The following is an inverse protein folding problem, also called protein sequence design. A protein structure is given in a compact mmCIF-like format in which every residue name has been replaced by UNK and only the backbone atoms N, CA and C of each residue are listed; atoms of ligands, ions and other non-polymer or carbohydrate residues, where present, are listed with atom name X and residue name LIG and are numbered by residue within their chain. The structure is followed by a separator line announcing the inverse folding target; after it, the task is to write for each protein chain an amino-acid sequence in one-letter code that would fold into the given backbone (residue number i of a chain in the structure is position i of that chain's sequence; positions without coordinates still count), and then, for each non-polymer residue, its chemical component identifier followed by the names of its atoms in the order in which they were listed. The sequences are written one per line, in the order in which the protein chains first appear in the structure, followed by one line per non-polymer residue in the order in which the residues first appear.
data_IF_099968346757
#
_entry.id   IF_099968346757
#
_cell.length_a   1.000
_cell.length_b   1.000
_cell.length_c   1.000
_cell.angle_alpha   90.00
_cell.angle_beta   90.00
_cell.angle_gamma   90.00
#
_symmetry.space_group_name_H-M   'P 1'
#
loop_
_entity.id
_entity.type
_entity.pdbx_description
1 polymer ?
#
# COMPACT_ATOMS: atom_id res chain seq x y z
N UNK A 1 -11.75 5.56 -2.23
CA UNK A 1 -10.92 4.83 -2.09
C UNK A 1 -9.69 4.73 -1.21
N UNK A 2 -8.88 3.82 -1.05
CA UNK A 2 -7.63 4.44 0.12
C UNK A 2 -7.33 3.54 -0.04
N UNK A 3 -5.73 3.59 -0.66
CA UNK A 3 -4.88 2.56 -1.27
C UNK A 3 -3.55 2.57 -0.38
N UNK A 4 -2.69 1.09 -0.52
CA UNK A 4 -1.80 1.26 0.59
C UNK A 4 -0.84 0.59 -0.30
N UNK A 5 0.61 0.70 0.56
CA UNK A 5 1.64 -0.08 0.34
C UNK A 5 1.84 -1.34 1.04
N UNK A 6 2.28 -2.44 0.90
CA UNK A 6 2.55 -3.34 2.03
C UNK A 6 3.03 -3.31 3.33
N UNK A 7 4.11 -2.22 3.42
CA UNK A 7 4.72 -1.92 4.90
C UNK A 7 3.36 -1.18 5.56
N UNK A 8 2.16 -0.60 5.04
CA UNK A 8 1.33 0.41 5.94
C UNK A 8 -0.03 -0.67 6.30
N UNK A 9 0.17 -2.21 5.48
CA UNK A 9 -0.49 -3.29 5.54
C UNK A 9 -0.54 -4.09 6.72
N UNK A 10 1.12 -3.85 6.09
CA UNK A 10 2.16 -4.84 7.14
C UNK A 10 1.08 -4.67 9.13
N UNK A 11 1.71 -3.02 9.29
CA UNK A 11 1.37 -2.29 10.54
C UNK A 11 -0.29 -2.81 11.19
N UNK A 12 -1.36 -3.33 9.76
CA UNK A 12 -1.88 -3.60 10.49
C UNK A 12 -2.64 -4.95 11.13
N UNK A 13 -1.10 -5.96 11.15
CA UNK A 13 -1.41 -7.12 11.74
C UNK A 13 -0.34 -7.21 12.10
N UNK A 14 0.76 -6.77 12.32
CA UNK A 14 1.93 -6.94 13.48
C UNK A 14 2.06 -5.42 13.95
N UNK A 15 1.35 -5.34 15.35
CA UNK A 15 1.71 -4.04 16.05
C UNK A 15 3.24 -3.15 15.71
N UNK A 16 2.85 -1.81 15.10
CA UNK A 16 4.17 -1.06 15.07
C UNK A 16 3.97 0.42 15.52
N UNK A 17 4.57 1.04 15.71
CA UNK A 17 4.63 2.54 16.52
C UNK A 17 3.25 3.42 15.86
N UNK A 18 3.28 3.43 14.64
CA UNK A 18 1.72 4.02 13.31
C UNK A 18 1.06 3.37 13.76
N UNK A 19 0.30 1.80 14.24
CA UNK A 19 -0.09 1.13 13.91
C UNK A 19 -1.56 1.65 14.79
N UNK A 20 -1.60 2.32 15.79
CA UNK A 20 -2.66 2.98 16.66
C UNK A 20 -3.17 3.91 16.06
N UNK A 21 -2.24 5.15 15.35
CA UNK A 21 -2.79 6.20 14.28
C UNK A 21 -3.25 5.89 13.26
N UNK A 22 -2.62 4.60 12.59
CA UNK A 22 -2.94 4.61 11.74
C UNK A 22 -4.72 3.96 11.42
N UNK A 23 -4.96 2.74 12.95
CA UNK A 23 -6.22 2.59 12.76
C UNK A 23 -7.36 3.82 12.96
N UNK A 24 -7.48 4.32 13.74
CA UNK A 24 -7.78 5.68 14.25
C UNK A 24 -8.31 6.12 12.84
N UNK A 25 -7.01 6.45 12.18
CA UNK A 25 -7.26 7.48 10.79
C UNK A 25 -8.24 6.59 9.84
N UNK A 26 -8.10 5.47 9.79
CA UNK A 26 -9.04 4.41 8.74
C UNK A 26 -10.46 4.19 9.66
N UNK A 27 -10.64 4.12 10.71
CA UNK A 27 -12.04 4.61 11.41
C UNK A 27 -12.25 5.62 11.41
N UNK A 28 -11.49 6.43 11.11
CA UNK A 28 -12.74 7.82 11.00
C UNK A 28 -13.07 7.90 9.16
N UNK A 29 -12.94 6.53 8.00
CA UNK A 29 -13.18 6.68 7.15
C UNK A 29 -13.53 5.05 7.19
N UNK A 30 -14.39 4.78 7.68
CA UNK A 30 -14.50 3.32 7.79
C UNK A 30 -15.92 2.78 6.47
N UNK A 31 -16.35 3.98 6.00
CA UNK A 31 -16.76 3.59 4.15
C UNK A 31 -16.25 3.44 2.92
N UNK A 32 -14.99 4.20 3.20
CA UNK A 32 -14.31 3.42 2.15
C UNK A 32 -13.36 2.74 1.71
N UNK A 33 -13.73 2.40 0.40
CA UNK A 33 -13.23 0.84 -0.06
C UNK A 33 -11.63 0.87 -0.04
N UNK A 34 -10.89 -0.52 0.00
CA UNK A 34 -9.62 -0.45 0.30
C UNK A 34 -8.80 -1.23 -0.91
N UNK A 35 -7.71 -0.81 -1.38
CA UNK A 35 -6.96 -1.25 -2.98
C UNK A 35 -5.38 -1.34 -2.36
N UNK A 36 -5.19 -2.18 -3.01
CA UNK A 36 -3.71 -2.26 -3.57
C UNK A 36 -3.36 -2.96 -4.29
N UNK A 37 -1.68 -3.30 -4.58
CA UNK A 37 -1.41 -4.09 -6.14
C UNK A 37 -1.51 -5.55 -5.39
N UNK A 38 -1.61 -6.38 -6.43
CA UNK A 38 -1.48 -7.88 -5.92
C UNK A 38 -0.19 -8.04 -5.78
N UNK A 39 0.82 -7.45 -5.47
CA UNK A 39 1.59 -7.80 -4.69
C UNK A 39 1.96 -7.84 -3.38
N UNK A 40 1.26 -7.75 -3.33
CA UNK A 40 0.83 -7.25 -1.14
C UNK A 40 0.58 -8.73 -0.58
N UNK A 41 0.31 -9.92 -1.44
CA UNK A 41 -0.13 -11.47 -1.55
C UNK A 41 1.37 -12.21 -1.10
N UNK A 42 2.17 -11.49 -1.81
CA UNK A 42 3.48 -11.99 -1.40
C UNK A 42 4.03 -10.47 -0.11
N UNK A 43 4.59 -9.50 -0.83
CA UNK A 43 5.10 -9.10 0.61
C UNK A 43 4.44 -8.61 1.80
N UNK A 44 2.90 -8.72 1.78
CA UNK A 44 2.66 -8.60 3.57
C UNK A 44 3.03 -9.64 3.95
N UNK A 45 2.47 -11.59 3.39
CA UNK A 45 2.29 -12.60 4.11
C UNK A 45 3.67 -13.05 4.42
N UNK A 46 4.90 -12.71 3.58
CA UNK A 46 6.37 -12.91 3.89
C UNK A 46 6.75 -11.89 5.30
N UNK A 47 6.40 -10.40 5.01
CA UNK A 47 6.70 -9.46 6.24
C UNK A 47 6.27 -10.30 7.19
N UNK A 48 4.87 -10.63 7.46
CA UNK A 48 4.23 -11.16 8.54
C UNK A 48 4.70 -12.21 9.35
N UNK A 49 5.14 -13.30 8.23
CA UNK A 49 5.61 -14.34 8.55
C UNK A 49 7.05 -14.53 9.09
N UNK A 50 8.02 -13.06 8.62
CA UNK A 50 9.18 -13.38 9.35
C UNK A 50 9.22 -12.33 10.95
N UNK A 51 8.22 -11.27 11.22
CA UNK A 51 7.54 -11.10 12.41
C UNK A 51 7.21 -11.63 13.38
N UNK A 52 5.81 -12.20 13.10
CA UNK A 52 4.81 -12.74 13.84
C UNK A 52 4.01 -14.01 13.09
N UNK A 53 5.00 -15.21 12.84
CA UNK A 53 4.37 -16.15 11.79
C UNK A 53 2.70 -16.70 12.11
N UNK A 54 2.29 -16.99 13.46
CA UNK A 54 1.09 -17.07 14.00
C UNK A 54 0.02 -15.70 13.53
N UNK A 55 0.29 -14.79 12.86
CA UNK A 55 -0.74 -13.86 12.63
C UNK A 55 -0.83 -13.69 11.10
N UNK A 56 -0.21 -14.84 10.44
CA UNK A 56 -0.26 -14.97 8.83
C UNK A 56 -1.67 -15.30 8.74
N UNK A 57 -2.56 -15.99 8.94
CA UNK A 57 -4.12 -16.20 8.98
C UNK A 57 -4.38 -14.96 8.56
N UNK A 58 -4.48 -13.68 10.04
CA UNK A 58 -5.07 -12.54 10.14
C UNK A 58 -4.76 -11.64 8.66
N UNK A 59 -3.17 -11.58 8.70
CA UNK A 59 -2.95 -11.19 6.96
C UNK A 59 -3.44 -11.61 5.78
N UNK A 60 -3.53 -12.46 6.05
CA UNK A 60 -4.50 -13.12 4.67
C UNK A 60 -6.22 -13.06 4.71
N UNK A 61 -7.00 -12.97 5.76
CA UNK A 61 -8.22 -12.06 6.14
C UNK A 61 -7.97 -10.89 5.42
N UNK A 62 -6.97 -10.24 6.05
CA UNK A 62 -7.09 -8.33 5.48
C UNK A 62 -6.83 -8.18 4.16
N UNK A 63 -5.90 -9.37 3.69
CA UNK A 63 -5.82 -9.21 1.64
C UNK A 63 -7.08 -9.51 1.28
N UNK A 64 -7.72 -10.67 1.78
CA UNK A 64 -8.94 -11.31 1.17
C UNK A 64 -10.42 -10.53 1.44
N UNK A 65 -10.14 -9.18 1.99
CA UNK A 65 -11.27 -8.13 1.77
C UNK A 65 -10.87 -7.14 1.33
N UNK A 66 -9.89 -6.82 0.08
CA UNK A 66 -9.85 -5.76 -0.07
C UNK A 66 -9.72 -5.73 -2.21
N UNK A 67 -10.00 -4.92 -2.30
CA UNK A 67 -9.48 -4.79 -3.92
C UNK A 67 -8.24 -4.71 -4.38
N UNK A 68 -7.60 -5.79 -4.80
CA UNK A 68 -6.09 -6.14 -5.06
C UNK A 68 -6.16 -6.07 -6.54
N UNK A 69 -5.41 -4.74 -6.94
CA UNK A 69 -4.95 -4.60 -8.59
C UNK A 69 -4.04 -5.38 -8.96
N UNK A 70 -4.32 -5.88 -10.39
CA UNK A 70 -3.28 -7.14 -10.66
C UNK A 70 -2.46 -6.87 -11.13
N UNK A 71 -0.90 -6.97 -10.92
CA UNK A 71 0.08 -6.61 -11.74
C UNK A 71 0.45 -6.83 -13.71
N UNK A 72 -0.86 -6.00 -14.29
CA UNK A 72 -0.63 -6.34 -15.46
C UNK A 72 0.33 -5.76 -16.66
N UNK A 73 0.53 -5.71 -17.65
CA UNK A 73 1.12 -4.82 -18.49
C UNK A 73 0.83 -3.46 -18.21
N UNK A 74 -0.22 -2.81 -18.42
CA UNK A 74 -0.57 -1.44 -18.09
C UNK A 74 0.26 -0.67 -16.82
N UNK A 75 0.29 -1.80 -15.54
CA UNK A 75 1.20 -1.27 -14.67
C UNK A 75 2.37 -1.33 -14.89
N UNK A 76 2.75 -2.28 -15.37
CA UNK A 76 4.22 -2.89 -15.98
C UNK A 76 5.01 -1.36 -16.60
N UNK A 77 4.14 -1.22 -17.30
CA UNK A 77 4.77 -0.25 -18.13
C UNK A 77 5.23 1.10 -17.56
N UNK A 78 3.69 1.74 -17.14
CA UNK A 78 3.76 2.91 -16.10
C UNK A 78 4.95 2.34 -15.18
N UNK A 79 5.34 1.58 -14.02
CA UNK A 79 6.33 1.60 -13.25
C UNK A 79 7.46 1.69 -13.69
N UNK A 80 7.76 0.80 -15.12
CA UNK A 80 9.19 1.22 -15.81
C UNK A 80 9.52 2.73 -16.17
N UNK A 81 8.58 3.18 -16.18
CA UNK A 81 8.98 4.93 -16.73
C UNK A 81 8.98 5.82 -15.09
N UNK A 82 8.66 5.68 -13.94
CA UNK A 82 8.59 6.36 -12.83
C UNK A 82 9.61 6.41 -12.39
N UNK A 83 9.75 7.64 -12.48
CA UNK A 83 10.75 8.56 -11.38
C UNK A 83 10.75 8.76 -9.90
N UNK A 84 11.98 8.68 -9.67
CA UNK A 84 13.26 9.13 -9.81
C UNK A 84 14.17 7.39 -10.61
N UNK A 85 14.90 7.32 -10.79
CA UNK A 85 15.42 6.20 -11.14
C UNK A 85 16.12 5.26 -10.03
N UNK A 86 16.24 5.85 -9.20
CA UNK A 86 16.36 5.22 -7.65
C UNK A 86 15.54 5.17 -6.83
N UNK A 87 14.27 4.52 -7.21
CA UNK A 87 13.23 4.06 -6.86
C UNK A 87 12.86 3.06 -7.31
N UNK A 88 13.12 2.24 -6.20
CA UNK A 88 13.33 0.73 -5.87
C UNK A 88 11.82 -0.08 -7.21
N UNK A 89 12.11 -1.29 -8.02
CA UNK A 89 10.72 -1.53 -8.83
C UNK A 89 9.57 -1.94 -8.23
N UNK A 90 9.80 -2.42 -6.91
CA UNK A 90 8.50 -2.97 -6.11
C UNK A 90 7.86 -1.85 -5.98
N UNK A 91 8.33 -0.50 -5.35
CA UNK A 91 7.83 0.71 -4.93
C UNK A 91 7.22 1.21 -5.90
N UNK A 92 7.90 1.76 -7.09
CA UNK A 92 7.58 1.81 -8.71
C UNK A 92 6.37 1.29 -8.69
N UNK A 93 6.12 0.01 -8.46
CA UNK A 93 4.58 -1.31 -9.08
C UNK A 93 3.58 -0.26 -8.13
N UNK A 94 3.72 -0.47 -6.48
CA UNK A 94 2.89 -0.15 -5.75
C UNK A 94 2.85 1.81 -6.40
N UNK A 95 3.30 2.22 -6.80
CA UNK A 95 3.07 3.89 -7.20
C UNK A 95 2.12 3.88 -8.34
N UNK A 96 2.41 2.99 -9.51
CA UNK A 96 1.85 2.63 -10.97
C UNK A 96 0.24 2.49 -10.32
N UNK A 97 0.93 1.08 -9.71
CA UNK A 97 -1.33 1.01 -9.16
C UNK A 97 -2.10 1.65 -9.02
N UNK A 98 -1.34 3.05 -8.11
CA UNK A 98 -1.92 3.66 -6.70
C UNK A 98 -2.39 4.60 -8.37
N UNK A 99 -1.65 5.59 -8.83
CA UNK A 99 -1.71 5.79 -10.27
C UNK A 99 -3.21 5.30 -11.06
N UNK A 100 -3.30 3.72 -11.28
CA UNK A 100 -4.47 3.81 -12.51
C UNK A 100 -5.81 4.04 -11.56
N UNK A 101 -5.39 4.50 -9.99
CA UNK A 101 -7.03 4.74 -9.40
C UNK A 101 -7.56 5.78 -9.61
N UNK A 102 -6.61 6.61 -10.59
CA UNK A 102 -7.04 7.94 -10.67
C UNK A 102 -8.26 9.00 -9.80
N UNK A 103 -9.09 9.39 -10.48
CA UNK A 103 -10.05 10.55 -9.44
C UNK A 103 -10.61 9.46 -8.26
N UNK A 104 -10.53 8.27 -8.48
CA UNK A 104 -10.95 6.77 -6.95
C UNK A 104 -10.29 7.29 -5.74
N UNK A 105 -9.08 7.59 -6.03
CA UNK A 105 -8.16 7.57 -5.12
C UNK A 105 -8.14 8.67 -3.80
N UNK A 106 -8.82 8.44 -3.43
CA UNK A 106 -8.83 9.24 -2.11
C UNK A 106 -7.66 9.92 -0.89
N UNK A 107 -6.74 8.75 -1.02
CA UNK A 107 -5.37 8.48 0.20
C UNK A 107 -4.91 7.47 -0.76
N UNK A 108 -3.37 7.68 -0.39
CA UNK A 108 -2.29 6.83 -0.80
C UNK A 108 -1.34 6.58 0.63
N UNK A 109 -1.53 5.38 1.55
CA UNK A 109 -0.97 5.12 2.63
C UNK A 109 0.10 4.74 2.67
N UNK A 110 1.16 5.55 2.61
CA UNK A 110 2.64 5.26 2.35
C UNK A 110 3.38 5.55 4.03
N UNK A 111 4.64 4.61 4.28
CA UNK A 111 5.50 5.62 5.47
C UNK A 111 7.09 5.12 4.89
N UNK A 112 7.12 4.66 3.80
CA UNK A 112 8.77 4.75 3.17
C UNK A 112 8.89 6.22 2.42
N UNK A 113 9.47 7.05 2.77
CA UNK A 113 9.97 8.57 2.39
C UNK A 113 10.31 8.62 0.83
N UNK A 114 11.07 7.65 -0.18
CA UNK A 114 10.95 7.59 -1.08
C UNK A 114 10.14 7.32 -1.92
N UNK A 115 9.30 6.40 -1.44
CA UNK A 115 7.82 5.88 -1.85
C UNK A 115 6.55 7.55 -2.04
N UNK A 116 6.74 7.86 -0.86
CA UNK A 116 6.03 8.64 -0.29
C UNK A 116 6.45 10.29 -1.28
N UNK A 117 7.58 10.53 -1.30
CA UNK A 117 7.84 11.47 -2.33
C UNK A 117 7.64 11.60 -3.70
N UNK A 118 7.83 10.19 -3.92
CA UNK A 118 7.57 10.05 -5.80
C UNK A 118 6.47 9.87 -5.64
N UNK A 119 5.55 9.24 -5.02
CA UNK A 119 3.88 9.74 -4.99
C UNK A 119 3.52 11.08 -4.93
N UNK A 120 4.09 11.72 -4.14
CA UNK A 120 3.71 13.10 -3.62
C UNK A 120 3.99 13.84 -5.73
N UNK A 121 5.28 14.11 -5.78
CA UNK A 121 5.66 14.64 -7.03
C UNK A 121 5.09 14.22 -8.44
N UNK A 122 4.16 12.75 -8.19
CA UNK A 122 3.23 12.36 -9.22
C UNK A 122 1.65 12.62 -8.77
N UNK A 123 1.15 13.44 -7.94
CA UNK A 123 0.06 14.11 -7.91
C UNK A 123 -0.72 13.62 -6.70
N UNK A 124 -0.24 12.69 -6.20
CA UNK A 124 -0.91 11.77 -5.11
C UNK A 124 -1.36 12.13 -4.01
N UNK A 125 -2.39 12.31 -3.50
CA UNK A 125 -2.56 12.30 -2.13
C UNK A 125 -2.10 11.30 -1.03
N UNK A 126 -0.85 11.39 -0.80
CA UNK A 126 -0.33 10.93 -0.05
C UNK A 126 -0.52 10.87 1.64
N UNK A 127 -0.79 10.29 2.41
CA UNK A 127 -0.69 10.22 3.77
C UNK A 127 -0.15 8.82 4.95
N UNK A 128 0.44 9.48 5.73
CA UNK A 128 1.48 8.52 6.97
C UNK A 128 0.84 8.68 8.80
N UNK A 129 -0.16 8.35 8.85
CA UNK A 129 -0.88 8.70 10.23
C UNK A 129 0.14 8.51 10.96
N UNK A 130 0.67 9.20 11.77
CA UNK A 130 1.82 9.21 13.03
C UNK A 130 1.25 9.27 14.17
#
# INVERSE_FOLDING_TARGET
MIAFDSSALTKLVVREQETAPLRAWLVARDEAAWSASSLTRVEVVRAVARAQAAAVPTARRLLAGMDLVPVGPGVLEVAADLGPPSLRSLAALHLATALTLGSALDAFVVYDERLAQAAVDAGLPVVAPS
#
